data_IF_344563397888
#
_entry.id   IF_344563397888
#
_cell.length_a   1.000
_cell.length_b   1.000
_cell.length_c   1.000
_cell.angle_alpha   90.00
_cell.angle_beta   90.00
_cell.angle_gamma   90.00
#
_symmetry.space_group_name_H-M   'P 1'
#
loop_
_entity.id
_entity.type
_entity.pdbx_description
1 polymer ?
#
# COMPACT_ATOMS: atom_id res chain seq x y z
N UNK A 1 -9.09 -21.56 3.31
CA UNK A 1 -8.28 -20.11 3.22
C UNK A 1 -7.25 -20.70 3.56
N UNK A 2 -6.28 -20.39 2.51
CA UNK A 2 -4.36 -20.49 2.88
C UNK A 2 -3.99 -19.34 3.41
N UNK A 3 -3.19 -19.43 4.07
CA UNK A 3 -2.43 -18.97 5.09
C UNK A 3 -0.97 -18.57 4.92
N UNK A 4 -0.24 -17.15 3.93
CA UNK A 4 1.04 -17.31 4.20
C UNK A 4 1.30 -16.42 5.04
N UNK A 5 2.59 -17.11 6.14
CA UNK A 5 3.25 -16.45 7.16
C UNK A 5 5.02 -16.01 6.30
N UNK A 6 5.49 -14.66 6.77
CA UNK A 6 6.68 -14.61 6.30
C UNK A 6 7.56 -15.47 6.70
N UNK A 7 8.75 -16.53 6.13
CA UNK A 7 9.76 -17.28 6.25
C UNK A 7 10.96 -16.79 6.19
N UNK A 8 11.34 -15.59 5.69
CA UNK A 8 12.20 -14.91 5.86
C UNK A 8 13.58 -14.77 6.52
N UNK A 9 14.72 -14.28 6.82
CA UNK A 9 15.60 -14.90 7.56
C UNK A 9 15.78 -13.92 9.00
N UNK A 10 14.63 -12.70 9.07
CA UNK A 10 14.65 -11.90 10.02
C UNK A 10 13.86 -12.04 10.90
N UNK A 11 14.53 -12.73 12.30
CA UNK A 11 13.37 -13.33 13.13
C UNK A 11 12.66 -12.36 14.28
N UNK A 12 13.27 -11.39 13.75
CA UNK A 12 12.26 -10.32 14.39
C UNK A 12 10.46 -10.53 13.85
N UNK A 13 10.60 -9.99 12.48
CA UNK A 13 9.92 -10.15 11.24
C UNK A 13 9.02 -12.09 11.74
N UNK A 14 9.44 -12.87 11.51
CA UNK A 14 8.67 -13.87 12.37
C UNK A 14 7.99 -14.32 13.28
N UNK A 15 8.93 -13.51 14.12
CA UNK A 15 8.10 -13.60 15.52
C UNK A 15 6.94 -12.58 15.54
N UNK A 16 6.93 -11.56 14.98
CA UNK A 16 6.11 -10.49 14.87
C UNK A 16 4.51 -10.79 14.35
N UNK A 17 5.16 -11.53 12.82
CA UNK A 17 3.93 -11.89 11.89
C UNK A 17 3.07 -13.67 12.71
N UNK A 18 4.14 -14.06 13.41
CA UNK A 18 3.43 -14.80 14.36
C UNK A 18 2.17 -14.53 15.76
N UNK A 19 3.18 -13.48 16.25
CA UNK A 19 2.46 -12.68 16.98
C UNK A 19 1.28 -12.20 17.03
N UNK A 20 1.00 -11.77 15.88
CA UNK A 20 -0.66 -10.95 15.07
C UNK A 20 -1.38 -12.10 14.72
N UNK A 21 -0.21 -13.24 14.35
CA UNK A 21 -1.56 -14.04 13.84
C UNK A 21 -1.81 -14.70 15.07
N UNK A 22 -1.46 -14.93 16.04
CA UNK A 22 -2.17 -15.70 17.29
C UNK A 22 -2.54 -14.90 17.62
N UNK A 23 -2.95 -13.63 18.08
CA UNK A 23 -3.88 -12.77 18.64
C UNK A 23 -4.57 -12.71 17.96
N UNK A 24 -5.01 -12.26 16.48
CA UNK A 24 -5.96 -12.21 15.60
C UNK A 24 -6.65 -13.53 15.07
N UNK A 25 -6.18 -14.30 15.31
CA UNK A 25 -6.54 -15.45 14.54
C UNK A 25 -7.10 -15.38 13.05
N UNK A 26 -8.08 -15.79 12.91
CA UNK A 26 -9.01 -16.03 11.90
C UNK A 26 -9.42 -14.40 11.55
N UNK A 27 -9.56 -13.25 12.12
CA UNK A 27 -9.48 -12.26 12.31
C UNK A 27 -8.96 -11.32 11.14
N UNK A 28 -7.74 -12.15 11.12
CA UNK A 28 -6.35 -11.70 10.70
C UNK A 28 -6.01 -11.35 8.85
N UNK A 29 -5.99 -10.94 8.49
CA UNK A 29 -6.50 -10.68 6.95
C UNK A 29 -4.98 -10.82 6.02
N UNK A 30 -4.28 -9.58 6.46
CA UNK A 30 -3.44 -9.56 5.99
C UNK A 30 -2.04 -8.50 7.24
N UNK A 31 -0.68 -8.51 7.06
CA UNK A 31 0.03 -7.88 7.60
C UNK A 31 1.06 -7.65 7.08
N UNK A 32 1.25 -5.58 6.63
CA UNK A 32 2.86 -5.51 5.63
C UNK A 32 3.03 -4.57 6.54
N UNK A 33 4.41 -5.16 6.41
CA UNK A 33 5.73 -4.20 7.06
C UNK A 33 6.04 -2.82 5.99
N UNK A 34 6.13 -1.50 6.19
CA UNK A 34 6.36 -0.95 5.17
C UNK A 34 7.51 0.25 6.09
N UNK A 35 7.73 1.39 5.26
CA UNK A 35 8.23 2.33 6.10
C UNK A 35 9.96 2.37 5.79
N UNK A 36 10.41 2.89 7.09
CA UNK A 36 11.98 2.69 7.04
C UNK A 36 12.68 1.20 7.03
N UNK A 37 12.20 0.40 7.67
CA UNK A 37 12.27 -1.19 8.02
C UNK A 37 12.79 -1.73 6.51
N UNK A 38 11.33 -2.13 5.91
CA UNK A 38 11.19 -2.43 4.66
C UNK A 38 12.07 -2.04 3.44
N UNK A 39 12.70 -1.09 3.87
CA UNK A 39 13.76 0.19 2.92
C UNK A 39 14.99 -0.76 3.01
N UNK A 40 15.20 -1.49 4.55
CA UNK A 40 16.60 -1.18 5.03
C UNK A 40 17.08 -0.18 5.23
N UNK A 41 16.52 1.02 5.47
CA UNK A 41 17.26 2.35 5.82
C UNK A 41 16.70 2.53 7.43
N UNK A 42 16.01 1.42 8.69
CA UNK A 42 15.77 1.69 9.74
C UNK A 42 17.12 1.77 10.69
N UNK A 43 17.10 2.76 11.31
CA UNK A 43 17.86 3.13 12.69
C UNK A 43 17.75 1.90 13.65
N UNK A 44 18.58 1.57 14.76
CA UNK A 44 18.32 0.99 15.63
C UNK A 44 17.00 1.02 16.60
N UNK A 45 16.70 2.72 16.63
CA UNK A 45 15.26 2.97 17.19
C UNK A 45 14.37 3.70 16.42
N UNK A 46 14.34 3.73 14.95
CA UNK A 46 13.32 3.04 14.55
C UNK A 46 12.24 2.31 14.32
N UNK A 47 10.84 2.97 14.61
CA UNK A 47 9.33 2.57 14.58
C UNK A 47 9.42 1.06 13.44
N UNK A 48 8.83 0.39 13.79
CA UNK A 48 8.00 -0.52 12.85
C UNK A 48 6.87 -0.18 12.23
N UNK A 49 6.65 -0.11 10.97
CA UNK A 49 5.78 0.42 10.16
C UNK A 49 4.94 -0.64 9.78
N UNK A 50 3.94 -0.83 10.28
CA UNK A 50 2.85 -1.86 10.19
C UNK A 50 1.52 -1.09 9.34
N UNK A 51 0.97 -1.82 8.23
CA UNK A 51 -0.10 -2.24 7.84
C UNK A 51 -0.98 -3.16 8.16
N UNK A 52 -2.15 -3.16 8.84
CA UNK A 52 -2.68 -4.02 9.63
C UNK A 52 -4.24 -4.34 8.46
N UNK A 53 -4.71 -5.23 7.83
CA UNK A 53 -6.04 -5.78 7.48
C UNK A 53 -6.43 -6.91 8.24
N UNK A 54 -7.87 -6.09 8.93
CA UNK A 54 -8.42 -7.41 9.69
C UNK A 54 -9.91 -7.26 9.12
N UNK A 55 -10.85 -8.54 9.34
CA UNK A 55 -12.57 -7.99 9.28
C UNK A 55 -13.27 -7.72 10.40
N UNK A 56 -13.07 -7.64 11.72
CA UNK A 56 -13.18 -7.03 12.44
C UNK A 56 -12.66 -6.20 13.55
N UNK A 57 -12.55 -5.03 12.97
CA UNK A 57 -11.56 -3.62 14.23
C UNK A 57 -12.90 -2.83 14.75
N UNK A 58 -11.78 -2.53 15.76
CA UNK A 58 -12.97 -1.32 16.41
C UNK A 58 -13.11 -0.23 15.47
N UNK A 59 -14.45 0.32 16.18
CA UNK A 59 -14.94 1.06 15.23
C UNK A 59 -13.94 2.64 15.14
N UNK A 60 -13.56 3.16 16.45
CA UNK A 60 -12.80 4.09 16.21
C UNK A 60 -11.04 3.78 16.20
N UNK A 61 -10.52 4.80 15.66
CA UNK A 61 -9.56 4.27 14.79
C UNK A 61 -8.17 4.48 16.18
N UNK A 62 -8.41 5.02 17.31
CA UNK A 62 -7.05 5.15 18.25
C UNK A 62 -7.44 3.44 19.06
N UNK A 63 -8.62 2.70 18.98
CA UNK A 63 -9.20 1.83 19.74
C UNK A 63 -8.50 0.27 18.79
N UNK A 64 -8.25 0.91 17.27
CA UNK A 64 -7.31 -0.18 16.46
C UNK A 64 -5.89 -0.20 16.89
N UNK A 65 -5.79 0.82 16.93
CA UNK A 65 -4.47 1.10 17.06
C UNK A 65 -3.98 0.34 18.48
N UNK A 66 -4.76 0.50 19.41
CA UNK A 66 -4.28 -0.30 21.00
C UNK A 66 -5.32 -1.66 21.09
N UNK A 67 -5.45 -2.21 19.88
CA UNK A 67 -5.81 -3.59 19.57
C UNK A 67 -4.75 -4.42 19.00
N UNK A 68 -4.31 -3.43 17.99
CA UNK A 68 -2.70 -4.21 17.58
C UNK A 68 -2.13 -3.57 18.15
N UNK A 69 -1.81 -3.01 19.12
CA UNK A 69 -0.27 -2.67 20.22
C UNK A 69 -0.55 -4.24 20.92
N UNK A 70 -1.77 -4.44 21.77
CA UNK A 70 -1.98 -5.38 22.30
C UNK A 70 -1.17 -7.03 21.66
N UNK A 71 -0.90 -6.96 20.63
CA UNK A 71 -0.46 -8.37 20.19
C UNK A 71 1.37 -7.81 20.11
N UNK A 72 1.10 -6.62 20.41
CA UNK A 72 3.23 -6.44 19.70
C UNK A 72 3.91 -5.89 20.78
N UNK A 73 3.19 -5.09 21.39
CA UNK A 73 3.89 -3.71 22.73
C UNK A 73 4.39 -4.84 24.14
N UNK A 74 3.63 -6.00 23.97
CA UNK A 74 4.11 -6.89 25.35
C UNK A 74 5.41 -8.05 24.76
N UNK A 75 5.92 -7.75 23.30
CA UNK A 75 6.20 -8.71 22.99
C UNK A 75 7.87 -8.67 22.20
N UNK A 76 7.90 -7.24 21.98
CA UNK A 76 8.72 -6.23 20.79
C UNK A 76 9.43 -5.30 21.91
N UNK A 77 10.80 -5.07 21.65
CA UNK A 77 11.47 -3.59 21.93
C UNK A 77 11.27 -2.54 21.52
N UNK A 78 10.43 -2.72 19.95
CA UNK A 78 10.79 -1.83 19.27
C UNK A 78 9.42 -1.08 19.09
N UNK A 79 9.11 0.56 18.83
CA UNK A 79 8.08 0.85 18.76
C UNK A 79 7.42 0.25 17.53
N UNK A 80 5.67 0.31 17.41
CA UNK A 80 5.20 0.20 16.34
C UNK A 80 3.86 1.29 15.81
N UNK A 81 4.57 1.77 14.55
CA UNK A 81 3.52 2.68 14.41
C UNK A 81 2.25 2.08 13.73
N UNK A 82 1.19 1.92 13.98
CA UNK A 82 0.37 0.96 13.03
C UNK A 82 -1.20 2.02 12.38
N UNK A 83 -0.99 1.30 11.35
CA UNK A 83 -2.22 1.52 10.31
C UNK A 83 -3.42 0.46 10.27
N UNK A 84 -4.61 0.38 10.25
CA UNK A 84 -5.29 -0.97 11.11
C UNK A 84 -6.68 -0.80 9.95
N UNK A 85 -7.11 -1.21 9.38
CA UNK A 85 -8.26 -1.35 8.62
C UNK A 85 -8.99 -2.52 8.17
N UNK A 86 -10.08 -2.66 7.90
CA UNK A 86 -11.35 -3.67 7.85
C UNK A 86 -11.09 -3.76 5.97
N UNK A 87 -10.91 -5.05 5.67
CA UNK A 87 -11.13 -5.07 3.62
C UNK A 87 -11.96 -4.31 3.00
N UNK A 88 -13.15 -3.98 3.37
CA UNK A 88 -14.18 -3.11 2.99
C UNK A 88 -13.57 -1.70 2.41
N UNK A 89 -12.61 -1.25 3.63
CA UNK A 89 -12.30 0.32 3.92
C UNK A 89 -11.11 0.38 2.79
N UNK A 90 -10.07 -0.43 3.21
CA UNK A 90 -8.71 -0.74 1.65
C UNK A 90 -9.45 -1.14 0.40
N UNK A 91 -9.96 -1.26 0.25
CA UNK A 91 -10.88 -1.61 -1.25
C UNK A 91 -11.82 -0.16 -1.37
N UNK A 92 -12.23 0.27 -0.74
CA UNK A 92 -13.27 1.76 -0.85
C UNK A 92 -12.56 2.92 -1.39
N UNK A 93 -10.85 2.51 -0.82
CA UNK A 93 -10.08 3.96 -1.08
C UNK A 93 -8.75 3.62 -1.96
N UNK A 94 -7.74 4.57 -2.30
CA UNK A 94 -6.94 4.63 -3.04
C UNK A 94 -5.34 5.71 -2.30
N UNK A 95 -5.55 6.23 -1.02
CA UNK A 95 -4.56 6.73 -0.99
C UNK A 95 -3.32 6.59 -0.79
N UNK A 96 -2.40 7.50 -1.53
CA UNK A 96 -1.05 7.51 -1.82
C UNK A 96 0.04 6.30 -1.40
N UNK A 97 -0.32 6.37 0.15
CA UNK A 97 0.12 5.26 0.66
C UNK A 97 0.41 4.07 -0.23
N UNK A 98 -0.57 3.38 -0.39
CA UNK A 98 -0.67 2.39 -1.34
C UNK A 98 0.44 1.97 -2.22
N UNK A 99 0.82 3.27 -2.74
CA UNK A 99 1.94 3.54 -3.92
C UNK A 99 3.34 2.98 -3.31
N UNK A 100 3.43 3.33 -1.86
CA UNK A 100 4.45 2.78 -0.97
C UNK A 100 4.63 1.77 -0.57
N UNK A 101 3.36 0.88 -0.09
CA UNK A 101 3.25 -0.38 -0.05
C UNK A 101 3.44 -1.14 -0.73
N UNK A 102 3.36 -0.79 -1.92
CA UNK A 102 3.05 -1.90 -3.15
C UNK A 102 5.09 -1.54 -3.66
N UNK A 103 5.24 -0.41 -3.81
CA UNK A 103 7.01 -0.69 -3.58
C UNK A 103 7.80 -1.10 -2.92
N UNK A 104 7.58 -0.84 -1.46
CA UNK A 104 8.35 -1.19 -0.87
C UNK A 104 7.82 -2.39 0.16
N UNK A 105 7.09 -2.45 0.66
CA UNK A 105 6.09 -3.78 1.56
C UNK A 105 6.32 -4.78 1.59
N UNK A 106 6.56 -5.77 2.60
CA UNK A 106 7.16 -6.62 3.18
C UNK A 106 6.04 -7.41 3.42
N UNK A 107 5.46 -8.36 2.84
CA UNK A 107 4.24 -9.29 3.33
C UNK A 107 4.52 -10.44 4.57
N UNK A 108 3.99 -9.56 5.62
CA UNK A 108 4.37 -10.58 7.16
C UNK A 108 3.59 -11.84 7.09
N UNK A 109 2.28 -11.24 6.70
CA UNK A 109 1.49 -12.17 6.75
C UNK A 109 0.27 -11.91 5.93
N UNK A 110 -0.47 -13.06 4.84
CA UNK A 110 -1.94 -12.75 3.99
C UNK A 110 -2.76 -14.30 3.72
N UNK A 111 -3.55 -13.47 4.33
CA UNK A 111 -4.88 -14.76 3.50
C UNK A 111 -5.52 -14.85 2.41
N UNK A 112 -5.13 -15.81 1.53
CA UNK A 112 -6.34 -16.06 0.40
C UNK A 112 -5.01 -14.99 -0.78
N UNK A 113 -3.94 -14.99 -0.70
CA UNK A 113 -2.85 -13.42 -1.09
C UNK A 113 -3.56 -12.46 -1.44
N UNK A 114 -4.75 -11.92 -0.48
CA UNK A 114 -5.65 -10.47 -0.61
C UNK A 114 -4.56 -9.38 -0.78
N UNK A 115 -3.44 -9.73 0.01
CA UNK A 115 -2.57 -8.21 0.30
C UNK A 115 -1.64 -8.44 -1.22
N UNK A 116 -0.92 -9.54 -1.93
CA UNK A 116 -0.30 -10.11 -2.34
C UNK A 116 -0.53 -9.53 -3.97
N UNK A 117 -1.96 -10.01 -3.86
CA UNK A 117 -2.34 -9.35 -5.65
C UNK A 117 -2.77 -8.04 -5.78
N UNK A 118 -3.21 -7.58 -4.66
CA UNK A 118 -3.55 -6.14 -4.49
C UNK A 118 -2.29 -5.40 -4.75
N UNK A 119 -1.15 -5.42 -4.15
CA UNK A 119 0.04 -4.80 -3.96
C UNK A 119 0.38 -4.75 -5.40
N UNK A 120 0.66 -6.29 -6.17
CA UNK A 120 0.60 -6.21 -7.65
C UNK A 120 -0.60 -5.55 -8.59
N UNK A 121 -1.53 -5.58 -8.48
CA UNK A 121 -2.15 -4.50 -9.16
C UNK A 121 -2.16 -2.99 -8.76
N UNK A 122 -1.53 -2.43 -7.63
CA UNK A 122 -0.98 -1.22 -7.28
C UNK A 122 0.10 -1.10 -8.02
N UNK A 123 1.17 -2.31 -8.27
CA UNK A 123 2.54 -2.13 -8.72
C UNK A 123 1.66 -1.51 -10.76
N UNK A 124 1.21 -2.14 -10.72
CA UNK A 124 0.67 -2.25 -12.24
C UNK A 124 0.10 -0.79 -12.72
N UNK A 125 -0.75 -0.47 -11.52
CA UNK A 125 -1.84 0.79 -11.69
C UNK A 125 -0.35 2.35 -11.62
N UNK A 126 0.69 2.14 -10.29
CA UNK A 126 1.44 2.63 -10.53
C UNK A 126 2.75 3.00 -12.15
N UNK A 127 2.90 2.19 -12.31
CA UNK A 127 3.71 1.85 -14.19
C UNK A 127 2.83 2.27 -15.38
N UNK A 128 1.65 2.42 -15.17
CA UNK A 128 0.78 2.41 -16.46
C UNK A 128 0.26 4.07 -15.97
N UNK A 129 0.43 4.41 -14.82
CA UNK A 129 -0.09 5.66 -14.39
C UNK A 129 1.38 6.85 -14.84
N UNK A 130 2.76 5.81 -14.95
CA UNK A 130 3.62 6.90 -15.11
C UNK A 130 4.30 7.44 -13.91
N UNK A 131 3.93 6.93 -12.54
CA UNK A 131 4.52 7.41 -11.15
C UNK A 131 5.57 6.88 -11.42
N UNK A 132 6.56 7.86 -10.78
CA UNK A 132 8.27 7.47 -9.69
C UNK A 132 8.14 8.07 -8.32
N UNK A 133 8.78 7.02 -7.87
CA UNK A 133 9.17 7.73 -6.41
C UNK A 133 10.55 7.94 -7.11
N UNK A 134 10.78 9.57 -6.19
CA UNK A 134 12.24 10.80 -6.50
C UNK A 134 12.35 10.69 -4.94
N UNK A 135 13.31 11.44 -4.62
CA UNK A 135 13.77 11.85 -3.15
C UNK A 135 13.94 13.01 -3.68
N UNK A 136 13.53 14.05 -2.80
CA UNK A 136 13.71 15.84 -2.63
C UNK A 136 13.50 16.24 -1.17
N UNK A 137 14.60 16.69 -0.85
CA UNK A 137 14.87 17.72 0.17
C UNK A 137 15.13 16.42 1.49
N UNK A 138 15.69 14.88 0.68
CA UNK A 138 15.95 14.12 1.95
C UNK A 138 14.81 13.18 1.85
N UNK A 139 13.74 13.54 1.93
CA UNK A 139 12.10 13.23 1.79
C UNK A 139 11.60 12.18 0.50
N UNK A 140 10.76 11.40 0.65
CA UNK A 140 10.18 11.06 -0.87
C UNK A 140 8.71 11.75 -1.09
N UNK A 141 9.24 11.86 -2.49
CA UNK A 141 7.87 11.98 -3.44
C UNK A 141 7.19 11.28 -4.64
N UNK A 142 6.11 11.53 -4.89
CA UNK A 142 5.57 10.99 -6.03
C UNK A 142 5.79 11.60 -7.15
N UNK A 143 6.46 11.38 -8.24
CA UNK A 143 6.44 12.27 -9.76
C UNK A 143 5.60 11.57 -10.70
N UNK A 144 5.15 12.47 -11.46
CA UNK A 144 4.67 11.93 -13.04
C UNK A 144 5.79 12.05 -13.81
N UNK A 145 5.81 11.17 -14.50
CA UNK A 145 6.34 11.05 -16.07
C UNK A 145 5.86 11.92 -16.78
N UNK A 146 4.90 11.73 -16.92
CA UNK A 146 3.74 13.24 -17.89
C UNK A 146 2.69 13.09 -16.91
N UNK A 147 3.05 14.89 -16.55
CA UNK A 147 1.38 15.11 -15.62
C UNK A 147 0.35 15.09 -16.73
N UNK A 148 -1.01 14.53 -15.75
CA UNK A 148 -1.85 14.30 -16.76
C UNK A 148 -2.97 15.53 -16.27
N UNK A 149 -3.60 15.62 -17.69
CA UNK A 149 -4.56 17.05 -17.73
C UNK A 149 -5.46 17.37 -15.99
N UNK A 150 -5.62 18.32 -15.59
CA UNK A 150 -6.43 19.16 -14.54
C UNK A 150 -7.83 17.77 -14.81
N UNK A 151 -8.41 17.67 -13.38
CA UNK A 151 -9.64 16.71 -13.58
C UNK A 151 -8.56 15.63 -13.71
N UNK A 152 -8.02 14.82 -12.78
CA UNK A 152 -7.55 13.13 -13.16
C UNK A 152 -7.90 13.12 -11.76
N UNK A 153 -8.14 11.50 -11.66
CA UNK A 153 -8.12 10.75 -10.39
C UNK A 153 -7.07 9.71 -10.98
N UNK A 154 -6.99 8.93 -9.75
CA UNK A 154 -6.33 7.53 -9.62
C UNK A 154 -6.93 6.77 -8.61
N UNK A 155 -7.51 5.23 -9.05
CA UNK A 155 -8.06 4.62 -8.10
C UNK A 155 -7.26 3.11 -8.51
N UNK A 156 -8.48 2.20 -8.38
CA UNK A 156 -8.30 0.82 -8.32
C UNK A 156 -8.33 0.35 -9.97
N UNK A 157 -9.12 1.38 -10.91
CA UNK A 157 -9.15 1.12 -12.42
C UNK A 157 -8.00 2.07 -13.00
N UNK A 158 -7.24 2.68 -11.94
CA UNK A 158 -6.12 3.22 -12.86
C UNK A 158 -6.27 4.72 -12.88
N UNK A 159 -5.60 5.52 -13.41
CA UNK A 159 -5.20 6.86 -13.85
C UNK A 159 -6.45 7.50 -15.13
N UNK A 160 -7.33 8.03 -14.77
CA UNK A 160 -8.14 8.44 -15.89
C UNK A 160 -8.79 10.23 -15.77
N UNK A 161 -8.84 10.59 -16.96
CA UNK A 161 -9.67 12.24 -17.36
C UNK A 161 -11.13 12.14 -16.57
N UNK A 162 -11.16 12.93 -15.90
CA UNK A 162 -12.55 13.43 -15.57
C UNK A 162 -12.89 14.46 -16.35
N UNK A 163 -13.84 13.90 -17.30
CA UNK A 163 -14.53 15.24 -18.10
C UNK A 163 -15.55 15.05 -17.91
N UNK A 164 -16.20 16.50 -17.79
CA UNK A 164 -17.71 16.59 -16.91
C UNK A 164 -18.66 15.66 -17.92
N UNK A 165 -18.89 14.81 -17.30
CA UNK A 165 -19.87 13.81 -16.93
C UNK A 165 -19.82 12.07 -17.15
N UNK A 166 -18.42 12.05 -17.58
CA UNK A 166 -17.46 10.60 -18.11
C UNK A 166 -16.78 10.57 -17.62
N UNK A 167 -16.20 9.04 -17.30
CA UNK A 167 -14.67 8.46 -16.94
C UNK A 167 -14.28 8.06 -18.25
N UNK A 168 -12.78 8.69 -18.49
CA UNK A 168 -12.43 8.43 -19.91
C UNK A 168 -11.13 7.65 -19.09
N UNK A 169 -10.49 6.35 -19.81
CA UNK A 169 -9.15 5.78 -19.28
C UNK A 169 -8.07 7.12 -20.40
N UNK A 170 -7.32 6.95 -19.84
CA UNK A 170 -5.54 7.59 -20.51
C UNK A 170 -5.40 6.52 -21.43
N UNK A 171 -5.98 5.65 -21.37
CA UNK A 171 -5.15 4.58 -22.31
C UNK A 171 -5.46 4.95 -24.10
N UNK A 172 -7.13 5.68 -23.91
CA UNK A 172 -7.34 5.61 -25.38
C UNK A 172 -6.99 6.35 -26.18
N UNK A 173 -6.01 7.49 -26.29
CA UNK A 173 -5.40 8.63 -27.28
C UNK A 173 -3.83 7.95 -27.70
N UNK A 174 -3.29 6.62 -27.36
CA UNK A 174 -2.57 6.20 -28.45
C UNK A 174 -3.21 5.50 -29.95
N UNK A 175 -4.05 6.31 -30.91
CA UNK A 175 -4.74 6.24 -31.82
C UNK A 175 -4.73 7.20 -32.83
N UNK A 176 -4.53 8.39 -32.59
CA UNK A 176 -5.13 9.04 -34.24
C UNK A 176 -3.68 9.79 -34.42
N UNK A 177 -2.98 9.20 -35.40
CA UNK A 177 -1.93 9.43 -36.08
C UNK A 177 -2.69 11.01 -37.06
N UNK A 178 -2.88 12.30 -37.06
CA UNK A 178 -3.34 13.21 -37.80
C UNK A 178 -2.41 13.48 -38.76
N UNK A 179 -2.04 13.36 -39.58
CA UNK A 179 -1.24 13.05 -40.84
C UNK A 179 -1.87 14.57 -41.26
N UNK A 180 -0.91 15.52 -41.72
CA UNK A 180 -1.13 17.06 -42.59
C UNK A 180 -0.41 18.30 -41.42
N UNK A 181 0.57 18.93 -41.53
CA UNK A 181 0.80 19.00 -43.19
C UNK A 181 0.61 20.15 -43.21
N UNK A 182 1.86 21.80 -42.53
CA UNK A 182 2.35 22.60 -43.36
C UNK A 182 2.45 24.12 -42.59
N UNK A 183 4.10 24.09 -42.73
CA UNK A 183 4.10 26.03 -42.48
C UNK A 183 3.41 26.77 -42.56
N UNK A 184 3.12 27.87 -41.63
CA UNK A 184 3.89 28.60 -41.05
C UNK A 184 3.63 28.96 -39.76
#
# INVERSE_FOLDING_TARGET
>A
MTHQVYHGPDKLLRALARALFDYFGHNLVSVVLFGSYARGQARPRSDLDLYVIAENLPRRLPDRVAYVHRATNARFERPASIIAECKREFVSGFPSLYLDLALDGIVLYDCDNFMTDKLAQIRRITREAGLRRVRVNGDFAWRWKRQPAPGWSLDWDGLHELTSGSRVSVKSRRGLSARGGRRI
#
